data_IF_688583299560
#
_entry.id   IF_688583299560
#
_cell.length_a   1.000
_cell.length_b   1.000
_cell.length_c   1.000
_cell.angle_alpha   90.00
_cell.angle_beta   90.00
_cell.angle_gamma   90.00
#
_symmetry.space_group_name_H-M   'P 1'
#
loop_
_entity.id
_entity.type
_entity.pdbx_description
1 polymer ?
#
# COMPACT_ATOMS: atom_id res chain seq x y z
N UNK A 1 -1.78 -9.43 -6.97
CA UNK A 1 -1.03 -9.00 -8.30
C UNK A 1 -1.11 -7.69 -8.29
N UNK A 2 -0.11 -7.52 -8.30
CA UNK A 2 0.07 -5.64 -8.87
C UNK A 2 -0.74 -4.88 -9.62
N UNK A 3 -1.26 -4.20 -9.03
CA UNK A 3 -2.20 -3.08 -9.61
C UNK A 3 -1.19 -1.63 -10.06
N UNK A 4 -0.64 -1.59 -11.06
CA UNK A 4 -0.01 -0.73 -11.75
C UNK A 4 -0.53 0.44 -12.32
N UNK A 5 -1.30 1.10 -11.60
CA UNK A 5 -1.54 2.51 -11.87
C UNK A 5 -1.13 3.75 -12.87
N UNK A 6 -1.74 4.33 -13.62
CA UNK A 6 -3.06 4.18 -14.07
C UNK A 6 -3.37 3.35 -14.88
N UNK A 7 -2.23 2.20 -15.17
CA UNK A 7 -2.78 1.38 -16.69
C UNK A 7 -3.62 0.29 -16.64
N UNK A 8 -4.91 0.73 -16.99
CA UNK A 8 -5.59 0.22 -17.05
C UNK A 8 -6.12 -1.53 -17.60
N UNK A 9 -5.03 -1.69 -18.20
CA UNK A 9 -4.41 -3.49 -18.58
C UNK A 9 -3.97 -4.08 -17.33
N UNK A 10 -3.41 -3.02 -16.58
CA UNK A 10 -3.01 -3.69 -15.17
C UNK A 10 -4.12 -4.07 -14.29
N UNK A 11 -4.97 -2.73 -14.02
CA UNK A 11 -5.97 -3.05 -12.85
C UNK A 11 -6.49 -3.66 -13.48
N UNK A 12 -7.38 -3.83 -14.35
CA UNK A 12 -8.39 -4.68 -15.15
C UNK A 12 -8.13 -6.78 -14.72
N UNK A 13 -6.44 -6.69 -14.75
CA UNK A 13 -5.56 -7.61 -14.24
C UNK A 13 -6.04 -7.92 -13.12
N UNK A 14 -6.17 -7.29 -12.04
CA UNK A 14 -6.31 -7.06 -10.62
C UNK A 14 -7.50 -7.23 -10.03
N UNK A 15 -8.78 -7.52 -10.88
CA UNK A 15 -10.02 -6.84 -10.68
C UNK A 15 -10.27 -8.73 -10.27
N UNK A 16 -9.52 -9.41 -11.31
CA UNK A 16 -9.50 -10.89 -11.04
C UNK A 16 -9.41 -11.79 -9.75
N UNK A 17 -8.97 -11.01 -8.86
CA UNK A 17 -8.26 -11.71 -7.27
C UNK A 17 -9.33 -10.48 -6.56
N UNK A 18 -9.09 -11.50 -5.61
CA UNK A 18 -9.61 -10.77 -4.24
C UNK A 18 -9.04 -9.41 -3.80
N UNK A 19 -7.85 -8.77 -4.45
CA UNK A 19 -6.80 -7.79 -4.03
C UNK A 19 -5.90 -7.32 -4.77
N UNK A 20 -5.24 -6.25 -4.17
CA UNK A 20 -4.03 -5.84 -5.35
C UNK A 20 -3.47 -5.08 -4.47
N UNK A 21 -1.91 -5.39 -4.73
CA UNK A 21 -0.72 -4.56 -4.38
C UNK A 21 -0.74 -3.30 -5.31
N UNK A 22 -0.85 -1.92 -4.13
CA UNK A 22 -0.48 -0.89 -5.03
C UNK A 22 0.80 -0.50 -5.95
N UNK A 23 0.88 -0.20 -6.94
CA UNK A 23 2.15 0.43 -7.43
C UNK A 23 1.80 1.96 -8.33
N UNK A 24 2.40 2.74 -8.50
CA UNK A 24 2.19 3.83 -9.10
C UNK A 24 3.39 4.06 -10.17
N UNK A 25 3.03 4.64 -11.23
CA UNK A 25 4.31 4.52 -12.20
C UNK A 25 4.23 6.09 -12.82
N UNK A 26 5.31 6.71 -13.10
CA UNK A 26 6.02 8.14 -13.14
C UNK A 26 5.54 8.56 -14.40
N UNK A 27 5.21 9.52 -14.87
CA UNK A 27 5.09 10.47 -15.80
C UNK A 27 6.23 11.34 -16.27
N UNK A 28 7.28 11.26 -14.91
CA UNK A 28 8.73 11.46 -15.25
C UNK A 28 9.63 11.17 -15.09
N UNK A 29 10.79 11.34 -15.88
CA UNK A 29 12.02 10.31 -16.07
C UNK A 29 12.95 10.66 -14.14
N UNK A 30 12.26 11.69 -13.70
CA UNK A 30 12.87 12.68 -12.38
C UNK A 30 12.49 11.33 -11.06
N UNK A 31 12.17 10.08 -10.89
CA UNK A 31 11.69 9.28 -9.96
C UNK A 31 11.00 8.97 -9.77
N UNK A 32 10.02 7.85 -9.63
CA UNK A 32 8.86 7.36 -8.91
C UNK A 32 7.84 8.32 -8.87
N UNK A 33 6.48 8.56 -9.14
CA UNK A 33 5.80 9.46 -7.76
C UNK A 33 5.23 8.19 -6.93
N UNK A 34 5.70 7.97 -6.14
CA UNK A 34 5.43 6.84 -4.92
C UNK A 34 3.49 6.72 -5.14
N UNK A 35 3.34 5.51 -4.74
CA UNK A 35 2.37 5.29 -4.33
C UNK A 35 1.23 6.78 -3.00
N UNK A 36 0.57 7.58 -3.37
CA UNK A 36 0.24 8.39 -2.43
C UNK A 36 -1.44 7.90 -2.01
N UNK A 37 -1.85 8.61 -0.90
CA UNK A 37 -2.98 8.36 -0.48
C UNK A 37 -4.03 9.40 -1.90
N UNK A 38 -3.81 9.71 -2.83
CA UNK A 38 -4.79 10.13 -3.61
C UNK A 38 -4.44 8.73 -4.51
N UNK A 39 -3.16 8.08 -5.01
CA UNK A 39 -3.47 6.96 -6.26
C UNK A 39 -4.36 6.01 -5.11
N UNK A 40 -4.30 5.70 -4.27
CA UNK A 40 -4.85 4.64 -3.33
C UNK A 40 -6.21 4.60 -3.93
N UNK A 41 -6.79 6.10 -3.22
CA UNK A 41 -8.38 6.60 -3.35
C UNK A 41 -9.05 6.33 -5.01
N UNK A 42 -7.81 7.15 -6.05
CA UNK A 42 -8.16 6.20 -7.34
C UNK A 42 -8.03 4.83 -7.81
N UNK A 43 -7.23 3.81 -7.35
CA UNK A 43 -7.98 2.36 -7.58
C UNK A 43 -8.54 2.08 -6.59
N UNK A 44 -8.70 2.73 -5.55
CA UNK A 44 -10.50 2.73 -4.71
C UNK A 44 -11.50 2.36 -5.86
N UNK A 45 -11.94 3.77 -6.29
CA UNK A 45 -12.52 3.95 -7.11
C UNK A 45 -12.50 3.28 -8.67
N UNK A 46 -11.22 3.27 -8.95
CA UNK A 46 -11.46 2.19 -9.93
C UNK A 46 -12.68 0.85 -9.89
N UNK A 47 -11.92 0.09 -8.89
CA UNK A 47 -12.71 -1.51 -8.20
C UNK A 47 -13.70 -1.10 -8.20
N UNK A 48 -13.91 -0.18 -7.10
CA UNK A 48 -15.48 0.17 -7.08
C UNK A 48 -16.62 0.06 -8.74
N UNK A 49 -16.12 0.77 -9.48
CA UNK A 49 -16.77 1.20 -10.68
C UNK A 49 -16.30 -0.50 -12.14
N UNK A 50 -15.69 -0.99 -11.77
CA UNK A 50 -14.88 -1.93 -12.95
C UNK A 50 -15.77 -3.66 -12.36
N UNK A 51 -15.66 -3.87 -10.74
CA UNK A 51 -15.63 -5.15 -10.32
C UNK A 51 -17.15 -5.43 -10.33
N UNK A 52 -17.61 -6.82 -11.06
CA UNK A 52 -18.59 -7.27 -10.64
C UNK A 52 -18.96 -8.60 -9.45
N UNK A 53 -19.15 -7.75 -8.49
CA UNK A 53 -19.63 -9.08 -7.13
C UNK A 53 -19.46 -7.71 -5.86
N UNK A 54 -19.70 -8.37 -4.74
CA UNK A 54 -19.59 -8.15 -3.87
C UNK A 54 -18.95 -7.95 -2.42
N UNK A 55 -18.38 -9.25 -3.06
CA UNK A 55 -16.82 -10.03 -2.29
C UNK A 55 -16.09 -8.66 -1.89
N UNK A 56 -15.37 -8.58 -0.75
CA UNK A 56 -14.31 -7.95 -0.48
C UNK A 56 -13.60 -7.76 -1.26
N UNK A 57 -12.76 -6.59 -1.48
CA UNK A 57 -11.13 -6.40 -2.60
C UNK A 57 -10.26 -5.88 -1.45
N UNK A 58 -9.09 -6.21 -1.36
CA UNK A 58 -7.74 -5.88 -0.19
C UNK A 58 -7.18 -4.71 -1.35
N UNK A 59 -6.87 -3.48 -1.31
CA UNK A 59 -5.89 -2.43 -1.31
C UNK A 59 -4.40 -2.96 -0.50
N UNK A 60 -3.29 -3.34 -1.23
CA UNK A 60 -2.03 -3.49 0.09
C UNK A 60 -1.27 -2.43 -0.58
N UNK A 61 -0.90 -2.02 0.13
CA UNK A 61 0.23 -0.70 0.46
C UNK A 61 1.41 -1.10 1.49
N UNK A 62 2.44 -0.77 0.54
CA UNK A 62 3.53 -0.89 1.50
C UNK A 62 5.03 0.25 1.54
N UNK A 63 5.42 0.26 2.70
CA UNK A 63 6.30 1.27 3.33
C UNK A 63 7.15 1.05 4.50
N UNK A 64 7.81 1.87 4.98
CA UNK A 64 8.63 1.73 6.18
C UNK A 64 8.05 2.73 7.46
N UNK A 65 7.62 2.35 8.47
CA UNK A 65 7.07 3.31 10.01
C UNK A 65 8.56 3.02 10.89
N UNK A 66 8.24 4.04 11.63
CA UNK A 66 10.09 4.04 12.73
C UNK A 66 8.53 2.80 13.74
N UNK A 67 9.51 2.00 14.32
CA UNK A 67 8.47 0.45 15.04
C UNK A 67 8.57 1.69 16.67
N UNK A 68 9.64 2.37 16.63
CA UNK A 68 10.17 3.14 18.44
C UNK A 68 8.90 4.03 18.63
N UNK A 69 8.22 4.89 17.69
CA UNK A 69 7.79 5.97 17.92
C UNK A 69 6.18 4.84 17.20
N UNK A 70 5.28 4.79 17.83
CA UNK A 70 3.89 4.61 17.57
C UNK A 70 3.03 5.99 16.79
N UNK A 71 2.97 6.57 17.42
CA UNK A 71 2.82 8.12 16.44
C UNK A 71 3.05 8.61 15.24
N UNK A 72 4.40 8.51 15.00
CA UNK A 72 4.61 8.57 13.62
C UNK A 72 4.35 7.68 12.94
N UNK A 73 4.08 6.60 13.33
CA UNK A 73 3.80 5.22 12.64
C UNK A 73 2.43 5.45 11.98
N UNK A 74 1.74 5.80 13.52
CA UNK A 74 0.41 6.21 12.77
C UNK A 74 -0.10 6.86 11.81
N UNK A 75 0.71 8.16 11.92
CA UNK A 75 0.57 9.49 11.02
C UNK A 75 1.08 9.10 9.76
N UNK A 76 2.03 8.27 9.59
CA UNK A 76 2.45 7.80 8.01
C UNK A 76 1.38 7.01 7.51
N UNK A 77 0.95 5.96 8.28
CA UNK A 77 -0.44 4.80 7.60
C UNK A 77 -1.64 5.71 7.93
N UNK A 78 -2.05 6.42 8.51
CA UNK A 78 -3.59 6.97 8.68
C UNK A 78 -3.70 7.54 7.38
N UNK A 79 -3.42 7.97 6.38
CA UNK A 79 -3.87 8.75 5.18
C UNK A 79 -3.64 7.63 4.20
N UNK A 80 -3.47 6.45 4.19
CA UNK A 80 -3.53 5.37 3.32
C UNK A 80 -4.47 4.82 4.01
N UNK A 81 -4.81 4.16 5.27
CA UNK A 81 -5.54 3.57 5.33
C UNK A 81 -7.22 4.56 5.46
N UNK A 82 -6.99 5.94 5.41
CA UNK A 82 -8.37 6.71 4.94
C UNK A 82 -8.72 6.77 3.48
N UNK A 83 -7.31 6.92 2.59
CA UNK A 83 -7.80 6.55 1.34
C UNK A 83 -8.10 5.06 1.00
N UNK A 84 -8.53 4.00 1.47
CA UNK A 84 -8.86 2.79 1.37
C UNK A 84 -7.72 1.69 1.32
N UNK A 85 -6.75 1.66 1.98
CA UNK A 85 -5.73 0.63 1.25
C UNK A 85 -6.11 -0.46 3.30
N UNK A 86 -6.04 -1.73 2.55
CA UNK A 86 -7.20 -2.45 3.88
C UNK A 86 -5.55 -3.26 4.42
N UNK A 87 -4.24 -3.18 3.92
CA UNK A 87 -3.11 -3.69 4.61
C UNK A 87 -2.22 -3.21 4.17
N UNK A 88 -1.39 -3.01 5.17
CA UNK A 88 0.24 -2.37 5.08
C UNK A 88 1.24 -3.03 5.12
N UNK A 89 2.11 -3.27 4.55
CA UNK A 89 3.58 -4.33 4.69
C UNK A 89 4.73 -3.62 4.84
N UNK A 90 5.03 -3.62 6.26
CA UNK A 90 6.59 -2.97 6.01
C UNK A 90 7.66 -3.49 5.19
N UNK A 91 7.89 -2.77 4.56
CA UNK A 91 9.15 -2.98 3.33
C UNK A 91 10.20 -2.59 3.51
N UNK A 92 10.85 -2.48 4.61
CA UNK A 92 12.86 -2.31 4.46
C UNK A 92 13.31 -3.14 3.75
N UNK A 93 13.29 -2.50 2.45
CA UNK A 93 13.69 -2.60 1.53
C UNK A 93 15.61 -2.48 1.11
N UNK A 94 15.85 -0.99 2.06
CA UNK A 94 16.94 -0.55 2.44
C UNK A 94 17.97 -0.97 3.93
N UNK A 95 19.12 -1.48 4.48
CA UNK A 95 19.58 -1.07 5.67
C UNK A 95 18.80 0.12 6.23
N UNK A 96 19.20 -0.15 7.58
CA UNK A 96 19.34 -1.53 8.42
C UNK A 96 18.21 -2.33 7.60
N UNK A 97 18.50 -3.40 7.48
CA UNK A 97 17.52 -4.40 7.09
C UNK A 97 18.18 -5.83 7.66
N UNK A 98 19.43 -6.32 8.20
CA UNK A 98 19.73 -7.66 8.48
C UNK A 98 18.77 -8.62 9.52
N UNK A 99 18.55 -9.98 9.69
CA UNK A 99 17.91 -10.22 10.01
C UNK A 99 17.31 -10.03 11.50
N UNK A 100 18.60 -9.16 12.33
CA UNK A 100 18.34 -8.93 14.04
C UNK A 100 17.18 -7.52 13.83
N UNK A 101 17.66 -6.62 12.67
CA UNK A 101 16.97 -5.99 12.51
C UNK A 101 14.91 -5.95 12.15
N UNK A 102 14.73 -6.70 11.38
CA UNK A 102 13.87 -7.07 10.94
C UNK A 102 12.71 -8.51 11.76
N UNK A 103 13.51 -8.34 12.56
CA UNK A 103 12.85 -9.53 13.96
C UNK A 103 12.94 -8.63 14.59
N UNK A 104 13.57 -7.46 15.18
CA UNK A 104 13.08 -6.37 16.22
C UNK A 104 11.85 -5.50 15.28
N UNK A 105 11.89 -5.41 14.22
CA UNK A 105 10.68 -4.72 13.57
C UNK A 105 9.44 -5.25 13.87
N UNK A 106 9.50 -6.78 13.71
CA UNK A 106 8.38 -7.98 13.58
C UNK A 106 7.50 -7.98 15.21
N UNK A 107 8.60 -7.92 15.84
CA UNK A 107 8.20 -7.65 17.59
C UNK A 107 7.73 -6.33 18.24
N UNK A 108 8.25 -5.24 17.38
CA UNK A 108 7.38 -4.20 17.48
C UNK A 108 5.59 -4.13 17.02
N UNK A 109 5.36 -5.10 16.28
CA UNK A 109 4.18 -5.17 15.69
C UNK A 109 3.28 -3.86 14.55
N UNK A 110 2.37 -4.14 14.78
CA UNK A 110 1.94 -3.41 13.06
C UNK A 110 1.57 -1.77 13.50
N UNK A 111 1.66 -0.89 13.05
CA UNK A 111 0.79 0.45 13.47
C UNK A 111 -0.18 0.44 13.97
N UNK A 112 -0.58 1.24 14.58
CA UNK A 112 -2.37 0.75 15.10
C UNK A 112 -3.01 2.21 14.46
N UNK A 113 -4.10 2.43 13.93
CA UNK A 113 -4.78 3.27 13.25
C UNK A 113 -6.10 3.56 13.85
N UNK A 114 -5.99 4.04 15.36
CA UNK A 114 -6.74 4.79 16.10
C UNK A 114 -8.05 5.22 15.19
#
# INVERSE_FOLDING_TARGET
>A
MVGAWPSRKSMNRALRYDGLLAAAVSDTPEGPPGVTPETIRAMRQYVEEHRAGTAPFDIIWEGVTPGDDPERAEEIVRPFAEAGATWWIEARWMPPNEPDDLRRRIAQGPPRVE
#
